data_IF_871686229223
#
_entry.id   IF_871686229223
#
_cell.length_a   1.000
_cell.length_b   1.000
_cell.length_c   1.000
_cell.angle_alpha   90.00
_cell.angle_beta   90.00
_cell.angle_gamma   90.00
#
_symmetry.space_group_name_H-M   'P 1'
#
loop_
_entity.id
_entity.type
_entity.pdbx_description
1 polymer ?
#
# COMPACT_ATOMS: atom_id res chain seq x y z
N UNK A 1 -17.63 6.53 -9.83
CA UNK A 1 -18.77 5.30 -10.52
C UNK A 1 -17.91 4.41 -11.37
N UNK A 2 -17.15 5.12 -12.48
CA UNK A 2 -16.32 3.96 -13.53
C UNK A 2 -15.42 3.25 -12.53
N UNK A 3 -14.52 3.91 -11.53
CA UNK A 3 -13.76 3.17 -10.84
C UNK A 3 -14.22 1.77 -10.02
N UNK A 4 -15.44 2.07 -9.25
CA UNK A 4 -16.51 0.58 -9.02
C UNK A 4 -16.18 -0.41 -10.11
N UNK A 5 -16.78 0.35 -11.10
CA UNK A 5 -17.43 -0.75 -12.43
C UNK A 5 -15.54 -1.92 -13.01
N UNK A 6 -14.10 -0.67 -12.99
CA UNK A 6 -13.29 -1.04 -13.50
C UNK A 6 -12.35 -2.00 -12.37
N UNK A 7 -12.92 -1.72 -10.89
CA UNK A 7 -12.26 -2.75 -10.25
C UNK A 7 -12.42 -3.78 -10.12
N UNK A 8 -13.46 -4.33 -10.74
CA UNK A 8 -14.03 -6.06 -11.28
C UNK A 8 -12.77 -6.94 -11.84
N UNK A 9 -12.10 -5.93 -12.65
CA UNK A 9 -11.51 -6.79 -13.49
C UNK A 9 -9.44 -5.73 -14.02
N UNK A 10 -9.51 -4.77 -13.26
CA UNK A 10 -8.54 -3.93 -13.37
C UNK A 10 -8.16 -3.35 -11.73
N UNK A 11 -6.70 -3.38 -11.20
CA UNK A 11 -6.25 -2.66 -10.22
C UNK A 11 -6.25 -0.98 -10.58
N UNK A 12 -7.35 -0.45 -10.07
CA UNK A 12 -7.64 0.95 -9.77
C UNK A 12 -6.84 1.80 -8.64
N UNK A 13 -6.19 2.94 -8.83
CA UNK A 13 -5.35 3.43 -7.73
C UNK A 13 -6.12 3.44 -6.74
N UNK A 14 -7.17 3.99 -6.32
CA UNK A 14 -8.40 3.50 -5.36
C UNK A 14 -7.75 1.81 -4.58
N UNK A 15 -7.85 0.77 -5.63
CA UNK A 15 -7.42 -0.48 -4.66
C UNK A 15 -6.26 -0.82 -4.74
N UNK A 16 -5.53 -0.11 -5.31
CA UNK A 16 -3.72 -0.16 -5.25
C UNK A 16 -3.23 0.64 -4.13
N UNK A 17 -3.93 1.89 -3.50
CA UNK A 17 -3.73 2.60 -2.53
C UNK A 17 -3.94 1.87 -1.29
N UNK A 18 -5.08 0.64 -1.15
CA UNK A 18 -5.16 -0.09 -0.02
C UNK A 18 -4.25 -0.98 0.45
N UNK A 19 -3.55 -1.63 -0.49
CA UNK A 19 -2.68 -2.61 -0.71
C UNK A 19 -1.13 -1.64 -0.26
N UNK A 20 -1.08 -0.46 -0.41
CA UNK A 20 0.01 0.47 0.44
C UNK A 20 -0.37 0.81 1.88
N UNK A 21 -1.38 0.51 2.57
CA UNK A 21 -1.68 0.94 3.79
C UNK A 21 -0.71 -0.10 4.82
N UNK A 22 -0.87 0.55 6.03
CA UNK A 22 0.15 -0.08 7.02
C UNK A 22 -0.92 -1.22 7.63
N UNK A 23 -2.12 -0.97 7.69
CA UNK A 23 -2.61 -2.33 8.51
C UNK A 23 -2.39 -3.55 7.77
N UNK A 24 -2.44 -4.55 8.29
CA UNK A 24 -2.17 -5.56 7.81
C UNK A 24 -3.18 -6.12 7.23
N UNK A 25 -4.72 -6.10 7.45
CA UNK A 25 -5.56 -6.82 6.39
C UNK A 25 -5.78 -5.91 5.06
N UNK A 26 -5.39 -4.44 5.00
CA UNK A 26 -5.07 -3.64 4.16
C UNK A 26 -3.70 -3.94 3.44
N UNK A 27 -2.87 -4.51 3.39
CA UNK A 27 -1.45 -4.65 2.93
C UNK A 27 -1.51 -5.38 2.42
N UNK A 28 -2.05 -6.82 3.06
CA UNK A 28 -1.77 -8.06 2.56
C UNK A 28 -3.28 -8.10 1.08
N UNK A 29 -3.80 -7.32 0.65
CA UNK A 29 -4.64 -7.58 -0.22
C UNK A 29 -4.41 -6.87 -1.47
N UNK A 30 -4.73 -7.20 -2.51
CA UNK A 30 -5.04 -6.28 -4.16
C UNK A 30 -3.68 -6.29 -4.68
N UNK A 31 -2.81 -7.59 -4.40
CA UNK A 31 -1.42 -7.77 -5.17
C UNK A 31 -1.75 -7.60 -6.79
N UNK A 32 -2.60 -8.05 -7.18
CA UNK A 32 -2.49 -7.37 -8.37
C UNK A 32 -2.06 -6.43 -9.01
N UNK A 33 -0.86 -6.33 -10.16
CA UNK A 33 -0.42 -5.08 -10.30
C UNK A 33 -0.98 -4.23 -11.96
N UNK A 34 -2.03 -5.02 -12.25
CA UNK A 34 -3.09 -4.63 -13.52
C UNK A 34 -4.17 -4.92 -13.55
N UNK A 35 -4.39 -6.57 -12.98
CA UNK A 35 -5.25 -7.15 -13.17
C UNK A 35 -6.15 -7.68 -11.62
N UNK A 36 -7.27 -7.12 -11.25
CA UNK A 36 -7.79 -7.60 -10.26
C UNK A 36 -8.22 -8.76 -9.97
N UNK A 37 -8.70 -9.32 -11.24
CA UNK A 37 -9.24 -10.55 -11.27
C UNK A 37 -8.87 -11.77 -10.41
N UNK A 38 -7.25 -11.53 -10.11
CA UNK A 38 -6.31 -12.91 -9.90
C UNK A 38 -6.71 -12.69 -8.21
N UNK A 39 -6.54 -11.40 -7.42
CA UNK A 39 -7.54 -11.29 -6.12
C UNK A 39 -8.86 -11.80 -5.90
N UNK A 40 -9.85 -11.78 -6.99
CA UNK A 40 -10.48 -12.57 -6.59
C UNK A 40 -10.53 -14.18 -6.46
N UNK A 41 -9.84 -14.88 -7.63
CA UNK A 41 -9.25 -16.08 -7.52
C UNK A 41 -8.96 -16.24 -5.95
N UNK A 42 -8.06 -15.26 -5.68
CA UNK A 42 -7.17 -16.01 -4.37
C UNK A 42 -8.06 -15.00 -2.90
N UNK A 43 -8.72 -14.88 -3.47
CA UNK A 43 -9.48 -14.29 -1.80
C UNK A 43 -8.80 -12.91 -1.75
N UNK A 44 -7.90 -12.45 -2.15
CA UNK A 44 -7.16 -11.40 -1.70
C UNK A 44 -7.82 -10.08 -2.09
N UNK A 45 -9.03 -9.78 -2.20
CA UNK A 45 -9.26 -8.45 -3.13
C UNK A 45 -10.37 -8.02 -2.03
N UNK A 46 -10.05 -6.57 -1.21
CA UNK A 46 -10.11 -5.64 -0.37
C UNK A 46 -11.09 -4.01 -1.14
N UNK A 47 -11.83 -3.71 -0.61
CA UNK A 47 -12.61 -2.72 -1.69
C UNK A 47 -13.19 -1.57 -0.51
N UNK A 48 -13.86 -2.14 0.66
CA UNK A 48 -14.39 -0.98 1.55
C UNK A 48 -13.46 -0.36 2.90
N UNK A 49 -12.32 0.08 1.76
CA UNK A 49 -11.53 1.33 2.65
C UNK A 49 -12.00 2.26 2.34
N UNK A 50 -12.44 3.31 3.23
CA UNK A 50 -12.18 5.09 2.83
C UNK A 50 -10.74 5.16 2.97
N UNK A 51 -10.76 6.10 1.36
CA UNK A 51 -8.98 6.27 1.05
C UNK A 51 -8.63 7.46 2.42
N UNK A 52 -9.14 8.36 2.81
CA UNK A 52 -8.62 9.52 3.63
C UNK A 52 -8.44 8.61 4.66
N UNK A 53 -8.53 7.38 4.99
CA UNK A 53 -8.14 6.44 6.62
C UNK A 53 -7.20 5.87 6.45
N UNK A 54 -6.47 5.66 4.98
CA UNK A 54 -5.33 4.34 4.71
C UNK A 54 -3.96 6.00 4.84
N UNK A 55 -3.36 4.79 6.14
CA UNK A 55 -2.19 5.71 6.78
C UNK A 55 -1.32 4.68 5.51
N UNK A 56 -0.45 5.61 4.58
CA UNK A 56 0.73 5.30 3.51
C UNK A 56 2.08 5.36 4.01
N UNK A 57 3.05 3.99 4.36
CA UNK A 57 4.50 4.07 4.48
C UNK A 57 4.86 3.01 5.27
N UNK A 58 6.03 2.49 5.58
CA UNK A 58 7.10 1.40 6.03
C UNK A 58 6.20 1.10 7.46
N UNK A 59 5.88 -0.50 8.10
CA UNK A 59 5.97 -1.12 8.93
C UNK A 59 6.41 -0.60 9.71
N UNK A 60 6.47 -0.05 11.37
CA UNK A 60 7.69 0.74 12.09
C UNK A 60 8.54 1.62 12.31
N UNK A 61 8.31 1.80 10.58
CA UNK A 61 8.59 3.90 10.85
C UNK A 61 8.08 4.60 11.39
N UNK A 62 8.23 5.23 12.91
CA UNK A 62 7.53 6.34 13.55
C UNK A 62 7.53 7.37 12.66
N UNK A 63 6.39 8.20 12.61
CA UNK A 63 6.31 9.17 11.64
C UNK A 63 7.92 10.16 11.17
N UNK A 64 8.49 9.82 10.31
CA UNK A 64 9.93 9.86 9.90
C UNK A 64 9.54 11.57 9.94
N UNK A 65 10.21 12.42 10.27
CA UNK A 65 10.49 13.91 10.50
C UNK A 65 10.85 13.65 8.77
N UNK A 66 10.39 14.49 7.82
CA UNK A 66 9.62 15.12 6.60
C UNK A 66 11.35 14.67 6.18
N UNK A 67 11.53 13.64 5.55
CA UNK A 67 12.91 13.82 5.08
C UNK A 67 13.22 14.46 3.47
N UNK A 68 13.71 15.60 3.59
CA UNK A 68 14.36 15.66 2.49
C UNK A 68 14.81 15.24 1.89
N UNK A 69 15.13 15.48 0.39
CA UNK A 69 14.85 15.26 -0.57
C UNK A 69 16.37 14.42 -0.87
N UNK A 70 17.46 15.11 -0.01
CA UNK A 70 18.45 14.65 -0.14
C UNK A 70 19.19 13.18 0.96
N UNK A 71 17.80 13.31 1.60
CA UNK A 71 18.02 12.27 2.84
C UNK A 71 17.34 10.91 2.11
N UNK A 72 16.24 11.58 1.62
CA UNK A 72 15.48 10.25 0.61
C UNK A 72 16.29 9.80 0.09
N UNK A 73 17.17 10.11 -1.04
CA UNK A 73 18.26 9.65 -1.85
C UNK A 73 18.93 8.79 -0.89
N UNK A 74 20.02 9.64 0.23
CA UNK A 74 20.97 8.75 0.89
C UNK A 74 20.36 7.41 1.43
N UNK A 75 19.05 7.24 1.84
CA UNK A 75 18.56 6.03 2.50
C UNK A 75 19.04 4.84 2.09
N UNK A 76 19.23 4.72 1.06
CA UNK A 76 19.58 3.56 0.11
C UNK A 76 21.29 2.94 0.75
N UNK A 77 21.49 3.92 1.12
CA UNK A 77 22.81 4.00 1.05
C UNK A 77 23.41 3.69 2.48
N UNK A 78 22.77 4.31 3.97
CA UNK A 78 22.36 4.04 5.07
C UNK A 78 22.20 2.65 5.37
N UNK A 79 22.39 1.60 6.54
CA UNK A 79 21.86 0.86 7.08
C UNK A 79 21.19 0.97 8.04
N UNK A 80 19.97 1.01 7.87
CA UNK A 80 18.53 1.13 8.36
C UNK A 80 18.86 -0.01 9.73
N UNK A 81 19.18 0.23 10.72
CA UNK A 81 19.20 -1.17 11.93
C UNK A 81 17.49 -1.36 12.20
N UNK A 82 17.47 -2.75 11.69
CA UNK A 82 15.66 -2.63 12.13
C UNK A 82 15.82 -2.74 14.01
N UNK A 83 14.05 -2.45 14.08
CA UNK A 83 13.82 -2.15 15.28
C UNK A 83 14.03 -3.78 15.85
N UNK A 84 15.24 -3.77 17.32
CA UNK A 84 14.80 -5.08 18.04
C UNK A 84 12.92 -5.56 18.23
N UNK A 85 12.77 -6.46 18.66
CA UNK A 85 11.98 -7.04 18.59
C UNK A 85 11.44 -7.18 20.37
#
# INVERSE_FOLDING_TARGET
RADRFLSHAIITPRLHGIHHSRRPAELHANFGTLLSIWDRLHRARVTDVAQGSIDVGLPHQAESQALGVTASLAMSFHRSVPPRR
#
